data_IF_389284299209
#
_entry.id   IF_389284299209
#
_cell.length_a   1.000
_cell.length_b   1.000
_cell.length_c   1.000
_cell.angle_alpha   90.00
_cell.angle_beta   90.00
_cell.angle_gamma   90.00
#
_symmetry.space_group_name_H-M   'P 1'
#
loop_
_entity.id
_entity.type
_entity.pdbx_description
1 polymer ?
#
# COMPACT_ATOMS: atom_id res chain seq x y z
N UNK A 1 22.51 -11.88 7.32
CA UNK A 1 21.29 -12.17 6.51
C UNK A 1 20.68 -11.11 5.72
N UNK A 2 20.20 -11.42 4.82
CA UNK A 2 19.62 -10.43 4.03
C UNK A 2 18.20 -9.77 4.61
N UNK A 3 18.54 -8.29 4.38
CA UNK A 3 16.85 -7.65 4.66
C UNK A 3 15.64 -8.14 4.21
N UNK A 4 14.59 -7.91 5.10
CA UNK A 4 13.56 -8.44 4.03
C UNK A 4 12.02 -7.51 4.39
N UNK A 5 11.64 -7.26 3.13
CA UNK A 5 10.66 -6.35 3.04
C UNK A 5 8.97 -7.03 2.79
N UNK A 6 8.59 -6.38 2.99
CA UNK A 6 6.73 -6.76 3.26
C UNK A 6 6.01 -5.81 2.06
N UNK A 7 5.66 -6.15 1.04
CA UNK A 7 4.64 -5.35 0.60
C UNK A 7 3.41 -5.33 0.68
N UNK A 8 2.17 -4.96 0.72
CA UNK A 8 0.94 -4.91 -0.04
C UNK A 8 0.51 -4.56 -1.30
N UNK A 9 -0.62 -4.75 -1.63
CA UNK A 9 -0.48 -4.32 -2.93
C UNK A 9 0.38 -4.79 -3.97
N UNK A 10 0.98 -5.89 -4.10
CA UNK A 10 2.07 -6.32 -4.37
C UNK A 10 1.93 -7.04 -5.96
N UNK A 11 0.65 -7.25 -6.30
CA UNK A 11 0.37 -8.34 -7.67
C UNK A 11 0.55 -7.55 -8.91
N UNK A 12 0.57 -5.86 -8.73
CA UNK A 12 0.51 -5.29 -9.48
C UNK A 12 0.77 -3.41 -9.43
N UNK A 13 1.17 -2.76 -10.10
CA UNK A 13 1.45 -1.24 -9.92
C UNK A 13 2.64 -0.68 -9.35
N UNK A 14 2.24 0.05 -8.04
CA UNK A 14 3.65 0.85 -7.41
C UNK A 14 3.83 -0.52 -6.10
N UNK A 15 2.90 -1.37 -5.72
CA UNK A 15 2.94 -2.67 -5.02
C UNK A 15 4.40 -3.63 -5.36
N UNK A 16 3.72 -3.52 -6.71
CA UNK A 16 5.04 -4.91 -7.48
C UNK A 16 5.84 -4.29 -7.92
N UNK A 17 5.98 -2.89 -8.21
CA UNK A 17 7.69 -1.79 -8.49
C UNK A 17 8.24 -1.88 -7.28
N UNK A 18 7.60 -1.73 -5.86
CA UNK A 18 8.58 -1.82 -5.07
C UNK A 18 9.10 -2.76 -4.64
N UNK A 19 8.25 -3.75 -4.51
CA UNK A 19 8.53 -5.27 -4.34
C UNK A 19 9.78 -5.63 -5.36
N UNK A 20 9.79 -5.56 -6.43
CA UNK A 20 11.11 -6.00 -7.67
C UNK A 20 12.13 -4.42 -7.64
N UNK A 21 12.00 -3.78 -6.73
CA UNK A 21 13.15 -2.67 -6.85
C UNK A 21 13.57 -2.90 -5.41
N UNK A 22 13.17 -3.58 -4.18
CA UNK A 22 13.40 -4.25 -3.05
C UNK A 22 14.38 -5.46 -3.13
N UNK A 23 14.00 -6.58 -4.18
CA UNK A 23 14.65 -7.75 -4.91
C UNK A 23 16.12 -7.33 -5.35
N UNK A 24 15.86 -5.86 -6.37
CA UNK A 24 17.27 -5.61 -7.26
C UNK A 24 18.11 -5.04 -5.89
N UNK A 25 18.16 -4.52 -4.78
CA UNK A 25 18.33 -4.34 -3.40
C UNK A 25 18.79 -5.77 -2.47
N UNK A 26 18.68 -7.04 -3.17
CA UNK A 26 19.21 -7.78 -2.66
C UNK A 26 18.49 -8.57 -1.31
N UNK A 27 17.28 -7.94 -1.02
CA UNK A 27 16.23 -8.06 0.00
C UNK A 27 15.42 -9.68 -0.16
N UNK A 28 15.02 -9.74 0.65
CA UNK A 28 13.97 -11.00 0.21
C UNK A 28 12.69 -10.24 0.90
N UNK A 29 11.59 -10.68 -0.39
CA UNK A 29 10.39 -10.03 -0.34
C UNK A 29 9.41 -10.59 -0.31
N UNK A 30 8.79 -10.32 1.10
CA UNK A 30 6.78 -10.98 0.76
C UNK A 30 5.99 -10.05 0.61
N UNK A 31 5.48 -10.67 -0.96
CA UNK A 31 4.56 -10.17 -1.59
C UNK A 31 2.88 -10.45 -1.42
N UNK A 32 2.54 -9.43 -0.65
CA UNK A 32 0.92 -9.96 -0.04
C UNK A 32 -0.10 -9.17 -1.27
N UNK A 33 -1.28 -9.86 -1.49
CA UNK A 33 -1.99 -9.36 -2.01
C UNK A 33 -3.41 -10.12 -2.01
N UNK A 34 -4.59 -9.26 -2.34
CA UNK A 34 -5.92 -10.18 -2.39
C UNK A 34 -6.60 -11.16 -4.31
N UNK A 35 -5.55 -10.90 -5.14
CA UNK A 35 -5.43 -11.43 -6.82
C UNK A 35 -4.57 -12.35 -6.30
N UNK A 36 -4.70 -13.38 -6.07
CA UNK A 36 -3.91 -14.88 -5.88
C UNK A 36 -3.28 -15.18 -7.53
N UNK A 37 -3.88 -15.40 -8.61
CA UNK A 37 -3.27 -15.51 -9.91
C UNK A 37 -2.22 -14.68 -9.78
N UNK A 38 -2.41 -13.43 -9.64
CA UNK A 38 -1.62 -12.14 -10.22
C UNK A 38 -0.65 -12.18 -9.30
N UNK A 39 -0.18 -12.61 -7.70
CA UNK A 39 0.02 -12.53 -6.87
C UNK A 39 1.43 -13.69 -7.44
N UNK A 40 0.88 -14.77 -7.73
CA UNK A 40 2.05 -15.91 -7.77
C UNK A 40 2.71 -15.76 -9.37
N UNK A 41 1.71 -15.10 -10.03
CA UNK A 41 3.05 -14.76 -11.39
C UNK A 41 4.03 -13.60 -11.17
N UNK A 42 3.37 -12.56 -10.06
CA UNK A 42 4.83 -11.57 -9.59
C UNK A 42 5.27 -12.85 -8.61
N UNK A 43 5.00 -13.32 -7.73
CA UNK A 43 6.29 -13.86 -6.99
C UNK A 43 7.24 -14.97 -7.61
N UNK A 44 6.82 -15.16 -8.83
CA UNK A 44 7.86 -15.70 -9.80
C UNK A 44 8.64 -14.93 -10.89
N UNK A 45 8.09 -13.64 -10.95
CA UNK A 45 8.98 -12.70 -11.60
C UNK A 45 9.81 -12.28 -10.68
N UNK A 46 9.75 -12.29 -9.41
CA UNK A 46 10.66 -11.26 -8.34
C UNK A 46 11.76 -12.53 -7.97
N UNK A 47 11.35 -13.60 -7.76
CA UNK A 47 12.46 -14.95 -7.43
C UNK A 47 13.45 -14.88 -8.62
N UNK A 48 12.94 -14.72 -9.95
CA UNK A 48 13.62 -14.90 -10.80
C UNK A 48 14.86 -13.83 -10.74
N UNK A 49 14.58 -12.61 -9.46
CA UNK A 49 15.57 -11.90 -9.64
C UNK A 49 16.73 -12.36 -8.48
N UNK A 50 16.75 -13.47 -8.34
CA UNK A 50 18.00 -14.39 -7.57
C UNK A 50 17.86 -13.79 -5.97
N UNK A 51 16.64 -13.51 -5.29
CA UNK A 51 16.70 -13.36 -4.22
C UNK A 51 15.01 -14.36 -3.93
N UNK A 52 15.00 -14.75 -2.78
CA UNK A 52 13.90 -15.45 -1.63
C UNK A 52 13.01 -14.66 -2.41
N UNK A 53 11.74 -14.78 -2.51
CA UNK A 53 10.04 -14.31 -2.64
C UNK A 53 9.22 -15.25 -2.34
N UNK A 54 8.23 -14.82 -1.49
CA UNK A 54 6.86 -15.74 -1.40
C UNK A 54 5.59 -14.43 -0.94
N UNK A 55 4.83 -15.34 -1.89
CA UNK A 55 3.57 -14.97 -1.83
C UNK A 55 2.78 -15.12 -1.05
N UNK A 56 1.57 -14.40 -0.53
CA UNK A 56 1.03 -14.54 0.83
C UNK A 56 -0.41 -14.03 0.54
N UNK A 57 -1.62 -14.84 0.40
CA UNK A 57 -2.72 -14.06 0.02
C UNK A 57 -3.50 -13.38 1.17
N UNK A 58 -3.56 -11.89 0.96
CA UNK A 58 -4.45 -11.38 2.18
C UNK A 58 -5.59 -9.89 1.64
N UNK A 59 -6.66 -10.06 2.09
CA UNK A 59 -7.81 -8.83 2.16
C UNK A 59 -6.94 -7.95 3.83
N UNK A 60 -6.62 -6.94 3.05
CA UNK A 60 -6.07 -5.51 4.25
C UNK A 60 -7.27 -5.46 5.12
N UNK A 61 -8.64 -5.45 4.69
CA UNK A 61 -9.84 -5.15 5.60
C UNK A 61 -9.73 -5.58 6.85
N UNK A 62 -9.20 -6.98 6.58
CA UNK A 62 -9.72 -8.25 7.42
C UNK A 62 -8.65 -8.23 8.48
N UNK A 63 -8.42 -7.42 10.09
CA UNK A 63 -7.48 -7.63 10.85
C UNK A 63 -6.92 -8.78 11.00
N UNK A 64 -7.71 -10.06 11.16
CA UNK A 64 -7.11 -11.25 11.44
C UNK A 64 -6.06 -11.91 10.39
N UNK A 65 -6.68 -11.70 8.39
CA UNK A 65 -5.72 -11.95 7.67
C UNK A 65 -4.18 -10.65 7.45
N UNK A 66 -4.37 -9.59 7.69
CA UNK A 66 -3.28 -8.83 8.20
C UNK A 66 -2.18 -9.44 9.47
N UNK A 67 -2.74 -10.08 10.42
CA UNK A 67 -2.34 -10.80 11.50
C UNK A 67 -1.49 -11.84 11.30
N UNK A 68 -2.45 -12.83 10.42
CA UNK A 68 -1.78 -13.66 9.69
C UNK A 68 -0.60 -13.59 8.96
N UNK A 69 -0.84 -12.37 7.96
CA UNK A 69 0.28 -12.22 7.03
C UNK A 69 1.36 -11.85 7.70
N UNK A 70 0.93 -11.22 9.07
CA UNK A 70 2.59 -10.86 9.59
C UNK A 70 3.79 -12.04 10.13
N UNK A 71 2.74 -13.39 10.94
CA UNK A 71 3.17 -14.12 11.34
C UNK A 71 3.73 -15.27 10.10
N UNK A 72 2.87 -15.61 9.22
CA UNK A 72 4.10 -16.27 8.05
C UNK A 72 4.84 -15.26 7.16
N UNK A 73 5.05 -13.97 7.08
CA UNK A 73 6.19 -13.41 7.33
C UNK A 73 7.04 -13.31 7.99
N UNK A 74 7.29 -13.84 9.29
CA UNK A 74 7.93 -13.93 9.80
C UNK A 74 8.60 -15.41 10.24
N UNK A 75 7.25 -16.39 9.85
CA UNK A 75 7.99 -17.64 9.38
C UNK A 75 8.38 -18.33 8.44
N UNK A 76 8.70 -17.28 7.35
CA UNK A 76 9.26 -17.60 6.34
C UNK A 76 10.87 -17.17 6.24
N UNK A 77 11.14 -15.53 6.97
CA UNK A 77 12.15 -14.83 7.00
C UNK A 77 12.91 -14.33 7.89
N UNK A 78 11.90 -14.54 9.04
CA UNK A 78 12.22 -14.11 10.25
C UNK A 78 12.12 -12.27 10.73
N UNK A 79 13.68 -11.95 10.81
CA UNK A 79 12.94 -10.07 10.69
C UNK A 79 12.25 -9.47 9.94
N UNK A 80 11.27 -8.55 9.16
CA UNK A 80 10.85 -7.88 8.64
C UNK A 80 11.83 -6.63 9.44
N UNK A 81 11.80 -5.99 8.37
CA UNK A 81 12.78 -4.56 8.05
C UNK A 81 12.10 -3.28 7.49
N UNK A 82 11.29 -3.48 7.06
CA UNK A 82 10.66 -2.95 5.55
C UNK A 82 9.36 -3.28 5.86
N UNK A 83 8.38 -2.58 5.95
CA UNK A 83 6.87 -2.51 5.91
C UNK A 83 6.61 -1.63 4.62
N UNK A 84 5.60 -2.23 3.61
CA UNK A 84 5.03 -1.37 2.67
C UNK A 84 3.64 -1.19 2.77
N UNK A 85 3.09 -0.51 3.46
CA UNK A 85 1.65 -0.05 3.18
C UNK A 85 0.85 0.38 1.98
N UNK A 86 0.95 -0.33 0.98
CA UNK A 86 0.68 0.15 -0.24
C UNK A 86 -0.45 -0.37 -1.22
N UNK A 87 -1.51 -1.29 -0.57
CA UNK A 87 -2.56 -1.35 -0.83
C UNK A 87 -3.50 -0.72 -0.58
N UNK A 88 -4.49 -0.15 -1.74
CA UNK A 88 -5.53 0.55 -1.79
C UNK A 88 -6.28 0.55 -3.08
N UNK A 89 -7.58 1.42 -2.79
CA UNK A 89 -8.35 1.26 -4.00
C UNK A 89 -8.56 2.56 -4.15
N UNK A 90 -9.99 2.55 -5.26
CA UNK A 90 -10.47 4.05 -5.23
C UNK A 90 -12.07 3.62 -5.82
N UNK A 91 -12.99 4.65 -5.64
CA UNK A 91 -14.38 4.49 -5.93
C UNK A 91 -14.70 4.46 -6.79
N UNK A 92 -15.99 3.90 -7.48
CA UNK A 92 -15.96 3.99 -8.40
C UNK A 92 -16.93 5.36 -9.65
N UNK A 93 -17.44 5.97 -8.57
CA UNK A 93 -17.33 8.03 -8.93
C UNK A 93 -16.82 8.39 -8.00
N UNK A 94 -16.35 9.63 -8.78
CA UNK A 94 -15.12 10.51 -8.26
C UNK A 94 -15.47 12.12 -8.52
N UNK A 95 -16.89 11.99 -9.15
CA UNK A 95 -17.72 13.61 -9.35
C UNK A 95 -19.37 13.54 -8.45
N UNK A 96 -19.27 12.53 -8.06
CA UNK A 96 -20.18 13.09 -7.47
C UNK A 96 -20.28 13.81 -6.27
N UNK A 97 -21.37 14.94 -5.59
CA UNK A 97 -21.43 15.47 -3.99
C UNK A 97 -21.07 14.35 -2.74
N UNK A 98 -20.58 15.19 -2.18
CA UNK A 98 -20.06 14.29 -1.10
C UNK A 98 -21.26 13.88 -0.10
N UNK A 99 -22.68 14.36 -0.10
CA UNK A 99 -23.47 13.89 0.52
C UNK A 99 -24.04 12.78 -0.36
N UNK A 100 -23.88 12.69 -1.43
CA UNK A 100 -24.74 11.62 -2.38
C UNK A 100 -23.87 10.19 -2.40
N UNK A 101 -22.97 10.40 -1.68
CA UNK A 101 -21.52 9.19 -1.97
C UNK A 101 -22.44 8.01 -0.96
N UNK A 102 -22.37 6.64 -1.39
CA UNK A 102 -22.90 5.46 -0.86
C UNK A 102 -22.32 4.96 0.08
N UNK A 103 -22.67 5.07 1.52
CA UNK A 103 -21.64 4.41 2.71
C UNK A 103 -20.84 3.29 2.37
N UNK A 104 -21.44 2.62 1.42
CA UNK A 104 -20.75 1.06 1.07
C UNK A 104 -19.23 1.55 0.07
N UNK A 105 -19.13 2.93 -0.30
CA UNK A 105 -18.05 3.57 -0.75
C UNK A 105 -17.00 3.90 0.08
N UNK A 106 -17.48 4.47 1.20
CA UNK A 106 -16.97 4.89 2.24
C UNK A 106 -16.26 3.67 3.15
N UNK A 107 -17.11 2.49 3.08
CA UNK A 107 -17.11 1.30 4.06
C UNK A 107 -15.85 0.61 3.68
N UNK A 108 -15.86 0.72 2.27
CA UNK A 108 -14.62 -0.23 1.39
C UNK A 108 -13.45 0.92 1.06
N UNK A 109 -13.34 2.00 0.90
CA UNK A 109 -12.40 2.80 0.72
C UNK A 109 -11.86 3.41 1.87
N UNK A 110 -12.33 3.91 3.19
CA UNK A 110 -11.49 3.19 4.72
C UNK A 110 -11.19 1.91 5.12
N UNK A 111 -11.90 0.91 4.94
CA UNK A 111 -11.64 -0.32 4.97
C UNK A 111 -10.01 -0.52 4.22
N UNK A 112 -9.78 -0.48 3.01
CA UNK A 112 -8.88 -0.39 2.69
C UNK A 112 -7.54 0.20 2.81
N UNK A 113 -7.94 1.59 2.30
CA UNK A 113 -6.81 2.56 2.57
C UNK A 113 -6.43 3.04 3.88
N UNK A 114 -7.04 2.93 4.71
CA UNK A 114 -6.83 3.61 6.12
C UNK A 114 -6.84 2.04 7.07
N UNK A 115 -7.52 1.55 6.97
CA UNK A 115 -8.05 0.70 8.33
C UNK A 115 -6.89 -0.23 8.30
N UNK A 116 -6.77 -0.38 6.32
CA UNK A 116 -6.02 -1.86 6.01
C UNK A 116 -4.47 -1.19 6.41
N UNK A 117 -3.62 0.01 6.46
CA UNK A 117 -2.45 0.81 6.66
C UNK A 117 -2.44 0.27 8.47
N UNK A 118 -3.46 0.81 9.13
CA UNK A 118 -3.37 0.85 10.36
C UNK A 118 -3.07 -0.88 11.16
N UNK A 119 -3.51 -1.15 10.58
CA UNK A 119 -3.62 -3.01 11.00
C UNK A 119 -2.40 -3.03 10.99
N UNK A 120 -1.62 -3.43 9.42
CA UNK A 120 -0.49 -3.13 9.06
C UNK A 120 0.43 -2.43 10.40
N UNK A 121 0.29 -1.65 10.24
CA UNK A 121 1.30 -0.69 11.90
C UNK A 121 1.53 -1.70 12.60
N UNK A 122 -0.22 -2.11 13.24
CA UNK A 122 -0.17 -2.46 14.48
C UNK A 122 0.20 -4.11 14.56
N UNK A 123 0.03 -4.61 13.67
CA UNK A 123 0.60 -5.95 13.58
C UNK A 123 1.96 -6.08 12.94
N UNK A 124 2.98 -5.64 12.88
CA UNK A 124 4.30 -5.49 12.28
C UNK A 124 5.40 -4.67 12.82
N UNK A 125 4.30 -3.89 13.49
CA UNK A 125 5.70 -2.86 13.99
C UNK A 125 6.47 -3.39 15.64
N UNK A 126 5.32 -3.89 16.15
CA UNK A 126 5.52 -4.61 17.35
C UNK A 126 6.99 -5.30 17.80
N UNK A 127 7.13 -6.38 16.42
CA UNK A 127 7.86 -7.57 16.07
C UNK A 127 9.00 -6.13 15.56
N UNK A 128 8.88 -5.20 14.44
CA UNK A 128 10.11 -4.84 13.91
C UNK A 128 10.71 -4.19 15.11
N UNK A 129 10.10 -3.20 16.16
CA UNK A 129 10.63 -2.64 17.76
C UNK A 129 11.71 -3.45 18.33
N UNK A 130 10.80 -5.07 18.62
CA UNK A 130 11.15 -5.98 19.52
C UNK A 130 12.87 -6.26 19.04
N UNK A 131 13.37 -6.34 17.56
CA UNK A 131 14.07 -7.31 17.02
C UNK A 131 15.46 -6.09 16.94
N UNK A 132 15.18 -5.05 17.09
CA UNK A 132 15.84 -3.73 17.36
C UNK A 132 17.07 -3.62 16.26
N UNK A 133 17.19 -3.66 15.10
CA UNK A 133 17.68 -3.83 13.67
C UNK A 133 16.73 -2.50 13.24
N UNK A 134 17.77 -1.95 11.92
CA UNK A 134 16.92 -0.63 11.31
C UNK A 134 15.90 -1.04 10.47
N UNK A 135 14.55 -0.23 10.89
CA UNK A 135 14.02 -1.19 9.57
C UNK A 135 12.81 0.75 9.00
N UNK A 136 12.18 0.63 8.13
CA UNK A 136 11.74 1.38 7.87
C UNK A 136 9.86 1.02 7.50
N UNK A 137 9.01 2.07 7.74
CA UNK A 137 7.21 1.68 7.05
C UNK A 137 7.22 2.93 6.47
N UNK A 138 6.94 2.56 5.11
CA UNK A 138 6.06 3.14 4.04
C UNK A 138 5.03 3.09 4.05
N UNK A 139 4.03 3.75 3.92
CA UNK A 139 2.46 4.35 3.72
C UNK A 139 2.57 5.46 2.47
N UNK A 140 1.52 4.26 1.57
CA UNK A 140 1.16 5.00 0.37
C UNK A 140 0.04 5.93 0.43
N UNK A 141 -0.12 6.75 0.22
CA UNK A 141 -0.88 8.14 0.51
C UNK A 141 -1.42 8.47 -0.70
N UNK A 142 -1.28 9.62 -0.95
CA UNK A 142 -1.69 10.25 -2.47
C UNK A 142 -1.41 11.82 -2.53
N UNK A 143 -1.24 12.57 -3.15
CA UNK A 143 -1.45 13.78 -3.56
C UNK A 143 -3.12 14.64 -2.71
N UNK A 144 -3.94 13.44 -3.27
CA UNK A 144 -5.16 13.49 -3.13
C UNK A 144 -5.66 13.71 -1.24
N UNK A 145 -4.67 13.18 -0.67
CA UNK A 145 -4.52 13.37 0.63
C UNK A 145 -4.01 14.29 1.25
N UNK A 146 -2.93 15.33 0.45
CA UNK A 146 -2.67 16.34 0.40
C UNK A 146 -3.42 17.66 0.25
N UNK A 147 -4.24 18.00 -0.93
CA UNK A 147 -4.74 18.80 -1.57
C UNK A 147 -6.18 18.72 -0.93
N UNK A 148 -6.69 17.80 -0.01
CA UNK A 148 -7.94 17.93 0.70
C UNK A 148 -9.27 17.68 -0.59
N UNK A 149 -8.27 16.68 -1.21
CA UNK A 149 -9.73 16.46 -1.88
C UNK A 149 -10.71 15.69 -1.59
N UNK A 150 -12.13 16.04 -1.50
CA UNK A 150 -12.88 15.13 -0.45
C UNK A 150 -13.42 13.76 -1.12
N UNK A 151 -14.02 13.28 -1.02
CA UNK A 151 -14.99 12.35 -0.78
C UNK A 151 -13.86 10.93 0.33
N UNK A 152 -14.58 9.20 -0.56
CA UNK A 152 -14.21 8.42 0.62
C UNK A 152 -12.50 8.64 0.32
N UNK A 153 -12.06 8.78 -0.98
CA UNK A 153 -10.71 8.39 -1.47
C UNK A 153 -9.61 9.34 -0.65
N UNK A 154 -10.24 10.38 -0.98
CA UNK A 154 -9.15 11.52 -0.41
C UNK A 154 -9.78 11.73 1.27
N UNK A 155 -10.31 11.46 1.98
CA UNK A 155 -10.23 11.43 3.26
C UNK A 155 -9.77 10.22 3.73
N UNK A 156 -9.77 9.17 3.10
CA UNK A 156 -8.98 7.61 3.51
C UNK A 156 -7.14 8.25 3.14
N UNK A 157 -7.13 9.24 2.35
CA UNK A 157 -5.46 8.81 1.92
C UNK A 157 -5.33 10.86 2.85
N UNK A 158 -5.50 11.35 3.29
CA UNK A 158 -5.44 12.70 4.57
C UNK A 158 -5.78 11.92 5.78
N UNK A 159 -6.39 10.74 6.18
CA UNK A 159 -6.72 10.17 7.67
C UNK A 159 -5.29 9.29 7.63
N UNK A 160 -4.56 8.88 6.68
CA UNK A 160 -3.72 8.20 6.60
C UNK A 160 -2.52 8.70 6.34
N UNK A 161 -2.13 10.24 6.45
CA UNK A 161 -1.11 10.68 6.06
C UNK A 161 -1.20 11.47 7.56
N UNK A 162 -2.33 11.58 8.10
CA UNK A 162 -2.41 11.98 9.57
C UNK A 162 -1.96 10.84 10.61
N UNK A 163 -2.35 9.78 10.67
CA UNK A 163 -1.87 8.29 10.83
C UNK A 163 -0.25 8.30 10.74
N UNK A 164 0.34 8.45 9.57
CA UNK A 164 2.18 8.55 9.79
C UNK A 164 2.43 9.25 10.45
N UNK A 165 1.81 10.83 10.44
CA UNK A 165 2.40 11.69 11.34
C UNK A 165 2.73 11.44 12.29
N UNK A 166 1.72 10.94 13.20
CA UNK A 166 1.53 10.43 14.23
C UNK A 166 2.31 8.99 14.98
N UNK A 167 2.45 8.27 13.77
CA UNK A 167 3.30 7.24 13.81
C UNK A 167 5.13 7.80 13.91
N UNK A 168 5.59 8.67 13.15
CA UNK A 168 6.41 9.49 12.95
C UNK A 168 7.05 9.77 14.43
N UNK A 169 6.35 10.55 15.27
CA UNK A 169 6.47 11.07 16.10
C UNK A 169 6.04 10.36 16.98
N UNK A 170 5.73 9.06 17.35
CA UNK A 170 5.57 8.22 18.46
C UNK A 170 6.51 7.28 18.57
N UNK A 171 7.84 7.22 17.31
CA UNK A 171 8.94 6.28 16.78
C UNK A 171 9.95 7.12 17.71
N UNK A 172 10.23 8.55 16.91
CA UNK A 172 11.00 9.68 17.68
C UNK A 172 10.76 9.70 19.37
N UNK A 173 9.68 9.53 19.59
CA UNK A 173 9.87 9.52 20.83
C UNK A 173 10.42 8.78 22.28
N UNK A 174 9.95 7.41 21.00
CA UNK A 174 10.56 6.15 21.71
C UNK A 174 12.66 5.93 21.33
N UNK A 175 12.97 6.66 20.91
CA UNK A 175 14.00 7.20 19.96
C UNK A 175 14.02 5.28 19.28
N UNK A 176 13.05 5.00 18.38
CA UNK A 176 13.16 4.14 17.48
C UNK A 176 14.25 3.91 16.65
N UNK A 177 14.77 2.69 15.85
CA UNK A 177 14.85 2.40 14.98
C UNK A 177 14.75 2.72 13.89
N UNK A 178 13.31 2.33 13.62
CA UNK A 178 11.88 2.34 12.69
C UNK A 178 12.09 4.12 12.32
N UNK A 179 12.17 4.06 11.35
CA UNK A 179 12.10 5.29 10.01
C UNK A 179 10.70 5.15 9.87
N UNK A 180 10.08 6.22 9.18
CA UNK A 180 8.50 6.25 8.62
C UNK A 180 8.71 7.52 7.20
N UNK A 181 7.85 6.65 6.36
CA UNK A 181 8.07 7.65 5.55
C UNK A 181 6.36 7.81 4.60
N UNK A 182 6.01 8.58 3.94
CA UNK A 182 4.65 8.58 3.11
C UNK A 182 5.15 9.03 1.79
N UNK A 183 4.60 7.96 0.89
CA UNK A 183 4.65 8.07 -0.31
C UNK A 183 3.45 8.81 -0.98
N UNK A 184 3.57 9.77 -1.69
CA UNK A 184 2.21 10.82 -2.12
C UNK A 184 2.19 11.21 -3.64
N UNK A 185 1.94 9.77 -4.05
CA UNK A 185 2.75 9.95 -5.67
C UNK A 185 0.87 10.94 -6.27
N UNK A 186 1.40 11.94 -7.64
CA UNK A 186 0.32 12.12 -8.49
C UNK A 186 -0.72 10.82 -9.07
N UNK A 187 -0.66 11.60 -10.67
CA UNK A 187 -0.78 10.17 -11.50
C UNK A 187 -0.04 9.76 -12.17
N UNK A 188 0.45 8.24 -11.80
CA UNK A 188 0.48 7.28 -11.96
C UNK A 188 -0.20 5.75 -12.62
N UNK A 189 0.84 5.52 -13.66
CA UNK A 189 0.21 4.21 -14.64
C UNK A 189 0.07 3.23 -13.90
N UNK A 190 -1.55 3.42 -13.43
CA UNK A 190 -1.49 1.70 -12.49
C UNK A 190 -3.37 1.59 -12.81
N UNK A 191 -3.76 0.50 -12.10
CA UNK A 191 -4.83 -0.47 -12.62
C UNK A 191 -6.22 0.10 -11.63
N UNK A 192 -5.67 1.10 -10.54
CA UNK A 192 -6.46 1.92 -9.35
C UNK A 192 -7.99 1.91 -9.67
N UNK A 193 -8.44 2.71 -11.19
CA UNK A 193 -9.56 2.83 -11.99
C UNK A 193 -10.55 1.74 -11.22
N UNK A 194 -9.46 0.26 -11.51
CA UNK A 194 -10.17 -0.92 -12.08
C UNK A 194 -10.39 -1.48 -10.52
N UNK A 195 -9.95 -1.28 -9.47
CA UNK A 195 -9.91 -1.89 -8.28
C UNK A 195 -11.42 -2.27 -8.07
N UNK A 196 -12.81 -1.97 -8.44
CA UNK A 196 -14.13 -2.33 -8.01
C UNK A 196 -14.32 -4.09 -8.05
N UNK A 197 -13.31 -4.32 -9.32
CA UNK A 197 -12.27 -5.54 -9.45
C UNK A 197 -12.54 -6.90 -8.24
N UNK A 198 -12.08 -5.72 -6.82
CA UNK A 198 -11.79 -6.52 -5.84
C UNK A 198 -12.52 -6.27 -4.52
N UNK A 199 -13.79 -5.44 -5.17
CA UNK A 199 -14.73 -5.11 -3.83
C UNK A 199 -15.70 -6.22 -3.54
N UNK A 200 -15.52 -6.31 -2.22
CA UNK A 200 -16.27 -7.62 -1.56
C UNK A 200 -18.09 -7.75 -1.78
N UNK A 201 -18.55 -8.50 -2.08
CA UNK A 201 -20.52 -8.90 -2.38
C UNK A 201 -20.92 -7.82 -1.67
N UNK A 202 -20.60 -8.00 0.11
CA UNK A 202 -21.61 -6.84 0.66
C UNK A 202 -21.25 -5.82 0.56
N UNK A 203 -20.74 -5.38 0.13
CA UNK A 203 -20.19 -3.90 0.17
C UNK A 203 -20.64 -3.51 -1.60
N UNK A 204 -20.75 -4.19 -2.65
CA UNK A 204 -21.37 -4.06 -3.71
C UNK A 204 -22.32 -2.73 -3.62
N UNK A 205 -22.38 -1.83 -4.65
CA UNK A 205 -22.99 -0.68 -5.03
C UNK A 205 -23.52 -0.81 -6.27
N UNK A 206 -25.03 0.02 -6.34
CA UNK A 206 -25.61 -0.04 -7.67
C UNK A 206 -24.94 0.88 -8.20
N UNK A 207 -24.47 1.98 -7.83
CA UNK A 207 -23.90 2.91 -8.86
C UNK A 207 -22.87 2.63 -9.45
N UNK A 208 -23.41 2.82 -10.92
CA UNK A 208 -22.08 2.89 -12.00
C UNK A 208 -21.28 3.55 -12.19
N UNK A 209 -19.90 3.81 -12.50
CA UNK A 209 -19.24 4.65 -12.38
C UNK A 209 -19.71 4.72 -14.40
N UNK A 210 -19.70 6.65 -14.12
CA UNK A 210 -19.93 7.36 -15.92
C UNK A 210 -18.44 6.65 -16.45
N UNK A 211 -19.01 6.06 -17.61
CA UNK A 211 -18.08 5.56 -18.60
C UNK A 211 -17.17 6.52 -19.16
N UNK A 212 -17.64 7.43 -19.72
CA UNK A 212 -16.44 8.52 -20.59
C UNK A 212 -15.57 8.95 -19.16
N UNK A 213 -16.20 9.01 -18.15
CA UNK A 213 -15.11 9.64 -17.31
C UNK A 213 -14.02 9.17 -16.53
N UNK A 214 -14.50 7.44 -16.44
CA UNK A 214 -13.71 6.47 -16.20
C UNK A 214 -12.89 6.33 -17.41
N UNK A 215 -12.91 6.82 -18.95
CA UNK A 215 -12.18 6.44 -20.02
C UNK A 215 -11.01 7.52 -19.00
N UNK A 216 -11.53 8.77 -19.45
CA UNK A 216 -10.89 10.20 -19.40
C UNK A 216 -9.97 9.82 -18.44
N UNK A 217 -10.25 9.71 -16.72
CA UNK A 217 -9.48 8.89 -15.97
C UNK A 217 -8.10 8.03 -15.92
N UNK A 218 -8.77 6.82 -16.94
CA UNK A 218 -7.61 6.01 -17.36
C UNK A 218 -7.07 7.02 -18.28
N UNK A 219 -7.30 7.28 -19.33
CA UNK A 219 -6.10 8.26 -19.98
C UNK A 219 -5.28 8.97 -19.53
N UNK A 220 -5.79 10.06 -18.27
CA UNK A 220 -4.91 10.50 -17.62
C UNK A 220 -3.69 9.86 -17.24
N UNK A 221 -4.46 8.61 -16.15
CA UNK A 221 -3.31 7.70 -15.38
C UNK A 221 -2.15 7.46 -16.11
N UNK A 222 -2.64 6.67 -17.66
CA UNK A 222 -1.84 6.32 -18.29
C UNK A 222 -0.68 6.91 -18.81
N UNK A 223 -1.01 8.32 -18.91
CA UNK A 223 0.10 9.45 -19.10
C UNK A 223 1.07 9.65 -17.87
N UNK A 224 0.48 9.00 -16.65
CA UNK A 224 1.32 9.55 -15.42
C UNK A 224 2.58 8.78 -15.27
N UNK A 225 3.55 8.70 -14.18
CA UNK A 225 4.31 8.60 -14.16
C UNK A 225 4.56 6.68 -14.51
N UNK A 226 5.39 6.04 -14.48
CA UNK A 226 5.36 4.73 -15.02
C UNK A 226 5.95 4.48 -12.71
N UNK A 227 4.87 3.07 -12.89
CA UNK A 227 5.53 2.54 -11.69
C UNK A 227 6.94 2.40 -10.73
N UNK A 228 7.48 1.75 -11.66
CA UNK A 228 9.32 1.96 -11.45
C UNK A 228 9.58 3.07 -11.55
N UNK A 229 9.46 4.37 -11.51
CA UNK A 229 9.96 5.40 -11.43
C UNK A 229 9.77 5.88 -10.29
N UNK A 230 8.69 5.70 -9.65
CA UNK A 230 7.62 5.78 -8.16
C UNK A 230 8.43 5.05 -6.99
N UNK A 231 8.90 3.85 -7.58
CA UNK A 231 9.80 2.87 -7.34
C UNK A 231 10.79 3.45 -6.01
N UNK A 232 11.67 3.82 -7.64
CA UNK A 232 13.12 3.98 -7.63
C UNK A 232 13.46 5.47 -6.83
N UNK A 233 12.35 6.30 -6.35
CA UNK A 233 12.35 7.44 -5.71
C UNK A 233 11.60 7.22 -3.99
N UNK A 234 10.78 6.09 -4.38
CA UNK A 234 10.50 5.64 -2.52
C UNK A 234 11.69 4.98 -2.10
N UNK A 235 12.26 4.10 -2.77
CA UNK A 235 14.12 3.55 -2.23
C UNK A 235 14.86 4.37 -1.89
N UNK A 236 15.23 5.87 -2.88
CA UNK A 236 15.86 6.97 -2.58
C UNK A 236 16.00 7.42 -1.28
N UNK A 237 14.31 8.04 -1.39
CA UNK A 237 13.99 8.69 0.11
C UNK A 237 14.09 7.88 1.59
N UNK A 238 13.74 6.60 1.45
CA UNK A 238 14.01 5.46 2.70
C UNK A 238 15.48 5.48 2.73
N UNK A 239 16.91 5.26 1.94
CA UNK A 239 17.94 5.63 2.35
C UNK A 239 18.06 6.98 2.85
N UNK A 240 17.55 8.33 2.77
CA UNK A 240 17.95 9.52 3.23
C UNK A 240 16.86 9.54 4.09
N UNK A 241 16.11 8.85 4.63
CA UNK A 241 15.18 9.12 5.47
C UNK A 241 13.86 10.02 5.59
N UNK A 242 13.76 10.89 4.76
CA UNK A 242 12.88 11.36 4.11
C UNK A 242 11.64 10.99 4.33
N UNK A 243 10.87 12.22 4.98
CA UNK A 243 9.26 11.43 5.80
C UNK A 243 8.52 11.85 4.11
N UNK A 244 8.29 12.65 3.96
CA UNK A 244 7.51 12.94 2.61
C UNK A 244 8.51 12.64 1.48
N UNK A 245 7.53 11.81 0.46
CA UNK A 245 8.12 11.19 -1.17
C UNK A 245 6.94 11.87 -1.99
#
# INVERSE_FOLDING_TARGET
KSKTAVVTGAASGIGYALAKRFAQEKMNVVLADIEQDALDAAVTKISNLGVEAVGIAVDVMDKNSVQSLTKQSIDAFGNIHILCNNAGVAPPAIDEAIWDHDMSDWDWVMGVNFYGVLYGIQSFLPHMIEHQEEGHVLNTVSMAGILGLGGSYGVSKFATLSLSEGLFQSLKKINSRIDVSVLCPGFVATNIIDSQRNRPEHLASDKKSNFLLKQLASSVLKRGKKPDEIASRAIEAIQANNFYI
#
